data_IF_907475478883
#
_entry.id   IF_907475478883
#
_cell.length_a   1.000
_cell.length_b   1.000
_cell.length_c   1.000
_cell.angle_alpha   90.00
_cell.angle_beta   90.00
_cell.angle_gamma   90.00
#
_symmetry.space_group_name_H-M   'P 1'
#
loop_
_entity.id
_entity.type
_entity.pdbx_description
1 polymer ?
#
# COMPACT_ATOMS: atom_id res chain seq x y z
N UNK A 1 -37.76 31.10 -5.49
CA UNK A 1 -36.44 31.71 -4.59
C UNK A 1 -35.55 31.13 -3.67
N UNK A 2 -35.43 29.71 -3.75
CA UNK A 2 -34.52 29.04 -3.04
C UNK A 2 -33.69 28.65 -4.20
N UNK A 3 -33.74 28.05 -5.65
CA UNK A 3 -32.71 28.10 -6.83
C UNK A 3 -31.73 29.96 -6.59
N UNK A 4 -32.48 30.88 -6.59
CA UNK A 4 -31.53 31.82 -6.50
C UNK A 4 -30.65 32.53 -5.28
N UNK A 5 -31.34 31.75 -4.02
CA UNK A 5 -30.20 31.53 -3.00
C UNK A 5 -29.13 30.89 -3.12
N UNK A 6 -29.10 29.18 -3.78
CA UNK A 6 -28.57 28.33 -4.28
C UNK A 6 -27.70 28.92 -5.03
N UNK A 7 -27.74 29.38 -6.06
CA UNK A 7 -26.84 29.71 -7.20
C UNK A 7 -26.04 31.16 -6.75
N UNK A 8 -27.00 32.02 -5.34
CA UNK A 8 -26.12 33.13 -4.55
C UNK A 8 -24.73 32.47 -4.33
N UNK A 9 -25.17 31.71 -3.60
CA UNK A 9 -24.16 31.20 -2.31
C UNK A 9 -23.04 29.89 -3.23
N UNK A 10 -23.48 29.65 -4.55
CA UNK A 10 -22.03 29.24 -5.01
C UNK A 10 -21.56 29.69 -5.81
N UNK A 11 -21.77 30.96 -6.54
CA UNK A 11 -20.78 32.07 -7.11
C UNK A 11 -19.98 32.69 -5.85
N UNK A 12 -20.41 32.68 -4.94
CA UNK A 12 -19.84 33.12 -3.10
C UNK A 12 -18.20 33.02 -3.16
N UNK A 13 -17.23 33.40 -3.51
CA UNK A 13 -15.96 33.63 -4.03
C UNK A 13 -15.59 33.14 -2.60
N UNK A 14 -15.42 33.55 -1.62
CA UNK A 14 -14.97 33.70 -0.44
C UNK A 14 -15.48 31.68 0.27
N UNK A 15 -16.68 31.44 -0.10
CA UNK A 15 -17.31 30.14 0.23
C UNK A 15 -16.80 29.28 -0.59
N UNK A 16 -16.52 29.62 -1.45
CA UNK A 16 -15.75 28.68 -2.95
C UNK A 16 -14.39 28.26 -2.57
N UNK A 17 -13.21 29.31 -2.13
CA UNK A 17 -12.08 29.06 -1.66
C UNK A 17 -12.08 27.98 0.05
N UNK A 18 -13.09 28.48 0.65
CA UNK A 18 -12.97 27.40 2.12
C UNK A 18 -13.72 26.34 1.68
N UNK A 19 -14.31 26.50 0.40
CA UNK A 19 -15.11 25.17 0.52
C UNK A 19 -14.48 23.70 1.41
N UNK A 20 -15.07 22.62 1.40
CA UNK A 20 -14.41 20.90 1.62
C UNK A 20 -13.52 20.72 1.10
N UNK A 21 -12.57 19.96 1.43
CA UNK A 21 -11.41 19.11 0.78
C UNK A 21 -12.39 18.09 -0.14
N UNK A 22 -12.37 17.65 -1.48
CA UNK A 22 -12.36 16.71 -1.91
C UNK A 22 -11.54 15.21 -2.10
N UNK A 23 -12.25 14.56 -0.89
CA UNK A 23 -11.67 12.85 -1.13
C UNK A 23 -12.15 11.56 -1.59
N UNK A 24 -12.81 12.49 -2.91
CA UNK A 24 -13.36 11.38 -3.49
C UNK A 24 -12.12 10.82 -4.98
N UNK A 25 -12.27 9.11 -4.96
CA UNK A 25 -11.21 9.50 -6.08
C UNK A 25 -11.59 9.42 -7.50
N UNK A 26 -10.52 10.18 -8.98
CA UNK A 26 -11.79 9.96 -9.77
C UNK A 26 -10.74 9.49 -11.19
N UNK A 27 -10.29 8.00 -10.41
CA UNK A 27 -9.33 7.30 -11.34
C UNK A 27 -10.04 5.93 -10.95
N UNK A 28 -9.95 5.03 -11.92
CA UNK A 28 -10.56 3.43 -11.83
C UNK A 28 -9.47 3.02 -11.59
N UNK A 29 -9.96 2.04 -10.92
CA UNK A 29 -8.87 0.67 -9.70
C UNK A 29 -8.32 -0.12 -10.64
N UNK A 30 -6.90 0.31 -10.75
CA UNK A 30 -6.12 -1.10 -11.63
C UNK A 30 -5.40 -2.28 -10.25
N UNK A 31 -6.21 -3.58 -10.84
CA UNK A 31 -5.39 -4.37 -9.58
C UNK A 31 -4.16 -4.99 -9.95
N UNK A 32 -3.19 -5.23 -9.43
CA UNK A 32 -2.17 -6.12 -9.82
C UNK A 32 -1.88 -7.24 -9.12
N UNK A 33 -2.01 -8.19 -9.65
CA UNK A 33 -1.64 -9.80 -9.07
C UNK A 33 -0.23 -10.18 -9.27
N UNK A 34 0.59 -11.46 -8.24
CA UNK A 34 0.98 -12.01 -8.46
C UNK A 34 0.87 -13.54 -8.95
N UNK A 35 1.09 -14.18 -10.11
CA UNK A 35 0.78 -15.56 -10.39
C UNK A 35 1.14 -16.56 -9.53
N UNK A 36 2.48 -16.75 -8.63
CA UNK A 36 3.38 -17.34 -7.88
C UNK A 36 3.93 -16.70 -7.09
N UNK A 37 3.98 -17.59 -5.53
CA UNK A 37 4.62 -16.75 -4.19
C UNK A 37 6.36 -16.06 -5.25
N UNK A 38 6.63 -14.57 -3.82
CA UNK A 38 7.63 -14.58 -4.12
C UNK A 38 8.66 -13.91 -5.68
N UNK A 39 7.34 -13.87 -6.74
CA UNK A 39 7.87 -13.11 -8.08
C UNK A 39 7.41 -11.52 -8.00
N UNK A 40 6.88 -10.92 -7.28
CA UNK A 40 6.69 -9.48 -7.36
C UNK A 40 6.29 -9.20 -5.51
N UNK A 41 7.13 -8.43 -4.93
CA UNK A 41 7.22 -7.62 -3.56
C UNK A 41 6.62 -6.08 -3.47
N UNK A 42 5.97 -5.86 -2.67
CA UNK A 42 5.95 -4.31 -2.33
C UNK A 42 6.76 -4.16 -1.01
N UNK A 43 7.33 -3.03 -1.53
CA UNK A 43 8.47 -2.45 -0.52
C UNK A 43 7.95 -1.38 -0.19
N UNK A 44 7.80 -0.74 1.38
CA UNK A 44 7.73 0.09 2.16
C UNK A 44 8.43 0.63 3.35
N UNK A 45 8.99 1.42 3.91
CA UNK A 45 9.11 2.00 5.54
C UNK A 45 7.88 2.42 6.59
N UNK A 46 8.05 2.09 7.28
CA UNK A 46 7.51 2.51 8.93
C UNK A 46 8.12 3.27 9.22
N UNK A 47 7.56 4.70 9.66
CA UNK A 47 8.52 5.21 11.20
C UNK A 47 8.33 6.76 10.69
N UNK A 48 8.78 7.49 11.07
CA UNK A 48 9.51 7.07 12.75
C UNK A 48 8.39 6.89 13.90
N UNK A 49 9.03 5.89 14.46
CA UNK A 49 8.13 4.97 15.64
C UNK A 49 8.81 5.10 16.83
N UNK A 50 8.31 5.13 17.73
CA UNK A 50 8.76 5.44 19.44
C UNK A 50 10.04 4.67 19.26
N UNK A 51 11.10 5.47 19.60
CA UNK A 51 12.31 4.35 20.05
C UNK A 51 12.45 3.54 20.79
N UNK A 52 13.23 2.07 20.19
CA UNK A 52 13.17 1.06 21.33
C UNK A 52 13.95 0.59 21.82
N UNK A 53 13.85 0.21 22.60
CA UNK A 53 14.96 -0.46 23.78
C UNK A 53 16.68 -0.88 23.34
N UNK A 54 16.41 -1.25 21.55
CA UNK A 54 17.80 -0.80 21.23
C UNK A 54 18.10 -0.04 20.31
N UNK A 55 17.39 1.15 20.36
CA UNK A 55 17.54 2.70 19.49
C UNK A 55 17.10 2.36 18.60
N UNK A 56 15.91 1.73 17.75
CA UNK A 56 15.80 1.38 16.23
C UNK A 56 14.46 2.51 16.46
N UNK A 57 14.05 3.06 15.20
CA UNK A 57 12.66 4.00 15.16
C UNK A 57 11.94 3.88 13.55
N UNK A 58 12.72 2.75 12.30
CA UNK A 58 12.04 2.28 11.48
C UNK A 58 11.74 0.86 11.20
N UNK A 59 11.03 0.78 10.27
CA UNK A 59 11.30 -0.84 10.10
C UNK A 59 10.82 -0.43 8.27
N UNK A 60 11.67 -1.42 7.72
CA UNK A 60 11.89 -1.95 6.16
C UNK A 60 10.65 -3.10 6.01
N UNK A 61 9.92 -3.07 5.20
CA UNK A 61 9.03 -3.74 5.23
C UNK A 61 8.57 -4.18 3.94
N UNK A 62 9.12 -5.61 3.53
CA UNK A 62 9.02 -6.33 2.07
C UNK A 62 7.61 -7.12 2.40
N UNK A 63 6.60 -7.09 1.41
CA UNK A 63 5.61 -7.89 1.13
C UNK A 63 5.35 -8.39 0.15
N UNK A 64 5.09 -9.94 -0.03
CA UNK A 64 4.92 -10.47 -1.37
C UNK A 64 3.41 -10.51 -1.67
N UNK A 65 3.10 -10.45 -2.83
CA UNK A 65 1.65 -10.17 -3.75
C UNK A 65 0.70 -11.26 -3.82
N UNK A 66 1.35 -12.28 -3.80
CA UNK A 66 0.50 -13.80 -3.70
C UNK A 66 0.42 -14.51 -2.29
N UNK A 67 1.66 -14.41 -1.45
CA UNK A 67 1.16 -15.18 -0.52
C UNK A 67 0.83 -14.37 0.73
N UNK A 68 1.10 -13.35 0.86
CA UNK A 68 1.11 -11.95 1.43
C UNK A 68 2.43 -12.07 2.44
N UNK A 69 3.18 -12.90 2.85
CA UNK A 69 4.13 -13.25 3.23
C UNK A 69 4.89 -12.24 3.88
N UNK A 70 5.22 -12.06 4.54
CA UNK A 70 6.13 -10.42 5.51
C UNK A 70 7.15 -10.24 5.42
N UNK A 71 8.74 -9.89 5.06
CA UNK A 71 9.71 -9.56 5.91
C UNK A 71 9.83 -8.32 6.06
N UNK A 72 10.29 -8.46 7.56
CA UNK A 72 10.68 -6.93 8.35
C UNK A 72 11.69 -6.99 9.01
N UNK A 73 12.56 -5.94 8.86
CA UNK A 73 13.49 -5.55 10.40
C UNK A 73 13.56 -4.38 10.24
N UNK A 74 14.24 -3.51 11.40
CA UNK A 74 14.30 -2.58 12.23
C UNK A 74 15.58 -1.96 12.40
N UNK A 75 15.29 -0.63 12.19
CA UNK A 75 16.81 0.38 11.84
C UNK A 75 16.26 1.44 12.65
N UNK A 76 17.64 1.62 13.01
CA UNK A 76 17.97 3.16 14.13
C UNK A 76 17.58 4.34 12.83
N UNK A 77 18.12 4.40 11.70
CA UNK A 77 18.01 5.17 10.38
C UNK A 77 18.05 4.35 9.34
N UNK A 78 17.33 4.52 8.09
CA UNK A 78 17.27 3.58 6.74
C UNK A 78 18.21 4.44 5.83
N UNK A 79 19.43 3.85 5.67
CA UNK A 79 20.05 3.83 4.39
C UNK A 79 19.95 3.26 3.10
N UNK A 80 21.19 3.56 2.07
CA UNK A 80 20.90 2.51 0.75
C UNK A 80 21.46 1.52 1.25
N UNK A 81 22.21 1.46 1.53
CA UNK A 81 23.08 0.28 2.07
C UNK A 81 22.64 -0.89 2.22
N UNK A 82 21.61 -0.16 3.55
CA UNK A 82 21.08 -0.92 4.54
C UNK A 82 19.82 -1.96 3.70
N UNK A 83 19.37 -1.02 2.68
CA UNK A 83 18.25 -1.52 1.55
C UNK A 83 18.34 -2.65 1.20
N UNK A 84 19.58 -2.72 0.36
CA UNK A 84 20.52 -3.95 -0.38
C UNK A 84 20.65 -5.08 0.51
N UNK A 85 21.62 -4.80 1.43
CA UNK A 85 21.81 -6.07 2.61
C UNK A 85 20.34 -6.82 2.85
N UNK A 86 19.69 -5.22 2.95
CA UNK A 86 17.86 -6.54 3.74
C UNK A 86 17.87 -7.44 2.66
N UNK A 87 17.77 -6.54 1.18
CA UNK A 87 16.87 -7.79 0.08
C UNK A 87 17.92 -8.64 0.38
N UNK A 88 18.96 -8.41 0.24
CA UNK A 88 20.16 -9.65 -0.25
C UNK A 88 19.40 -10.86 0.71
N UNK A 89 19.72 -10.36 2.00
CA UNK A 89 19.59 -11.33 2.94
C UNK A 89 18.22 -11.92 3.29
N UNK A 90 16.92 -11.53 3.19
CA UNK A 90 15.57 -11.62 3.72
C UNK A 90 15.32 -11.95 2.23
N UNK A 91 15.27 -11.69 1.48
CA UNK A 91 14.23 -12.29 0.01
C UNK A 91 15.19 -12.85 -0.94
N UNK A 92 16.25 -12.44 -1.31
CA UNK A 92 17.31 -13.14 -2.02
C UNK A 92 17.74 -14.63 -1.82
N UNK A 93 18.66 -14.61 -0.60
CA UNK A 93 19.06 -15.99 0.01
C UNK A 93 17.68 -16.56 1.13
N UNK A 94 16.82 -16.09 0.68
CA UNK A 94 15.42 -17.06 1.58
C UNK A 94 14.26 -17.59 0.63
N UNK A 95 14.03 -16.83 -0.36
CA UNK A 95 13.01 -16.63 -1.61
C UNK A 95 12.89 -16.92 -2.23
N UNK A 96 14.53 -16.55 -3.09
CA UNK A 96 15.06 -16.07 -4.65
C UNK A 96 14.91 -15.04 -4.87
N UNK A 97 15.45 -15.02 -6.07
CA UNK A 97 15.50 -13.54 -6.96
C UNK A 97 13.83 -13.01 -7.43
N UNK A 98 13.21 -12.11 -6.73
CA UNK A 98 12.24 -11.73 -7.13
C UNK A 98 12.13 -10.81 -8.78
N UNK A 99 10.92 -11.07 -9.73
CA UNK A 99 11.06 -10.89 -10.70
C UNK A 99 10.60 -8.84 -10.50
N UNK A 100 10.22 -8.30 -9.61
CA UNK A 100 9.67 -7.28 -9.58
C UNK A 100 9.49 -6.97 -8.22
N UNK A 101 9.80 -5.33 -8.12
CA UNK A 101 10.22 -4.93 -6.68
C UNK A 101 8.54 -3.63 -6.67
N UNK A 102 7.55 -3.16 -6.22
CA UNK A 102 7.21 -2.42 -6.11
C UNK A 102 7.51 -1.44 -4.78
N UNK A 103 7.61 -0.42 -5.01
CA UNK A 103 8.15 0.60 -3.74
C UNK A 103 7.75 2.02 -4.07
N UNK A 104 7.55 3.35 -3.02
CA UNK A 104 6.62 4.34 -3.48
C UNK A 104 8.32 5.19 -3.94
N UNK A 105 8.02 6.66 -4.39
CA UNK A 105 9.16 7.69 -5.03
C UNK A 105 10.04 8.02 -3.36
N UNK A 106 10.21 7.06 -2.54
CA UNK A 106 10.61 7.68 -1.37
C UNK A 106 12.22 8.00 -1.51
N UNK A 107 13.06 9.28 -1.35
CA UNK A 107 14.64 9.01 -2.04
C UNK A 107 15.15 8.08 -1.52
N UNK A 108 15.00 6.94 -0.30
CA UNK A 108 16.32 5.98 -0.17
C UNK A 108 15.58 4.75 -0.67
N UNK A 109 15.03 4.99 -1.94
CA UNK A 109 14.53 4.17 -2.67
C UNK A 109 14.60 4.37 -4.44
N UNK A 110 14.90 5.74 -4.17
CA UNK A 110 15.33 5.96 -6.24
C UNK A 110 16.87 6.41 -5.80
N UNK A 111 17.78 5.64 -5.16
CA UNK A 111 19.50 6.34 -5.08
C UNK A 111 19.49 5.46 -6.18
N UNK A 112 20.74 5.61 -6.80
CA UNK A 112 21.79 5.09 -7.84
C UNK A 112 22.35 3.63 -7.22
N UNK A 113 22.81 3.77 -6.02
CA UNK A 113 23.07 2.41 -5.40
C UNK A 113 22.18 1.44 -5.41
N UNK A 114 20.55 1.51 -4.97
CA UNK A 114 19.28 0.36 -5.23
C UNK A 114 18.81 0.06 -6.47
N UNK A 115 19.58 1.27 -7.47
CA UNK A 115 18.94 0.83 -9.06
C UNK A 115 19.95 -0.18 -9.52
N UNK A 116 21.36 -0.01 -9.46
CA UNK A 116 22.23 -0.86 -9.38
C UNK A 116 22.29 -2.24 -9.59
N UNK A 117 21.55 -2.50 -7.96
CA UNK A 117 21.67 -3.71 -7.37
C UNK A 117 20.49 -4.31 -7.97
N UNK A 118 19.40 -3.51 -8.11
CA UNK A 118 18.25 -4.56 -8.80
C UNK A 118 18.75 -4.80 -10.38
N UNK A 119 19.27 -3.61 -10.89
CA UNK A 119 20.13 -3.97 -12.41
C UNK A 119 20.93 -5.18 -12.74
N UNK A 120 21.81 -5.10 -11.57
CA UNK A 120 22.65 -6.73 -11.02
C UNK A 120 22.15 -7.63 -11.08
N UNK A 121 21.08 -7.94 -10.41
CA UNK A 121 19.69 -9.13 -10.40
C UNK A 121 18.60 -9.56 -11.20
N UNK A 122 18.97 -8.16 -12.42
CA UNK A 122 17.65 -8.27 -13.16
C UNK A 122 16.46 -8.45 -12.80
N UNK A 123 16.13 -7.32 -11.01
CA UNK A 123 15.41 -7.37 -10.55
C UNK A 123 14.32 -5.97 -11.54
N UNK A 124 13.20 -5.97 -11.43
CA UNK A 124 12.04 -4.87 -12.08
C UNK A 124 12.03 -3.99 -10.94
N UNK A 125 12.13 -2.69 -10.94
CA UNK A 125 11.80 -1.83 -9.85
C UNK A 125 10.70 -0.80 -10.26
N UNK A 126 9.34 -1.03 -9.82
CA UNK A 126 8.13 -0.35 -10.63
C UNK A 126 7.70 0.73 -9.12
N UNK A 127 7.92 1.95 -9.45
CA UNK A 127 7.65 3.05 -8.39
C UNK A 127 6.07 3.72 -8.32
N UNK A 128 5.71 3.42 -7.38
CA UNK A 128 4.58 3.68 -7.32
C UNK A 128 4.22 5.64 -7.36
N UNK A 129 3.65 6.20 -8.22
CA UNK A 129 3.43 7.22 -8.50
C UNK A 129 2.83 8.19 -7.04
N UNK A 130 2.46 9.12 -6.72
CA UNK A 130 1.76 10.29 -5.76
C UNK A 130 0.34 10.30 -6.46
N UNK A 131 0.39 9.78 -7.82
CA UNK A 131 -0.76 10.09 -8.68
C UNK A 131 -1.93 8.94 -8.49
N UNK A 132 -0.80 7.69 -8.16
CA UNK A 132 -1.16 6.09 -8.35
C UNK A 132 -1.02 5.26 -6.84
N UNK A 133 -1.19 6.03 -5.52
CA UNK A 133 -0.76 5.67 -4.40
C UNK A 133 -1.21 4.15 -4.12
N UNK A 134 -2.56 3.67 -4.71
CA UNK A 134 -2.76 2.53 -4.46
C UNK A 134 -1.86 1.45 -5.48
N UNK A 135 -0.64 1.57 -6.29
CA UNK A 135 0.22 0.64 -6.54
C UNK A 135 0.75 -0.24 -5.41
N UNK A 136 1.36 1.04 -4.16
CA UNK A 136 1.90 0.14 -3.23
C UNK A 136 1.18 -0.22 -2.15
N UNK A 137 -0.37 0.10 -2.53
CA UNK A 137 -1.78 -1.05 -1.27
C UNK A 137 -1.31 -2.14 -0.87
N UNK A 138 -0.96 -2.98 -1.22
CA UNK A 138 -0.32 -4.19 -0.38
C UNK A 138 1.06 -4.07 1.00
N UNK A 139 1.50 -2.42 0.46
CA UNK A 139 2.52 -2.13 1.21
C UNK A 139 1.95 -1.97 2.90
N UNK A 140 1.13 -0.59 2.57
CA UNK A 140 0.10 -0.37 3.28
C UNK A 140 -1.14 -0.69 3.94
N UNK A 141 -1.45 -1.90 3.34
CA UNK A 141 -2.40 -2.93 3.88
C UNK A 141 -1.38 -4.04 5.06
N UNK A 142 -0.51 -3.96 4.60
CA UNK A 142 0.71 -5.17 5.78
C UNK A 142 0.90 -4.17 6.60
N UNK A 143 1.34 -2.66 6.73
CA UNK A 143 2.48 -1.91 7.30
C UNK A 143 0.83 -1.36 8.23
N UNK A 144 -0.23 -1.47 7.96
CA UNK A 144 -1.45 -1.12 9.05
C UNK A 144 -1.59 -2.50 9.99
N UNK A 145 -1.37 -3.59 9.25
CA UNK A 145 -1.21 -4.87 10.19
C UNK A 145 -0.65 -4.67 10.85
N UNK A 146 0.96 -4.95 10.80
CA UNK A 146 2.05 -5.26 11.69
C UNK A 146 1.71 -3.69 12.90
N UNK A 147 1.57 -3.00 12.31
CA UNK A 147 1.37 -1.51 13.83
C UNK A 147 0.39 -2.26 14.44
N UNK A 148 -0.84 -2.52 13.79
CA UNK A 148 -2.20 -2.63 14.45
C UNK A 148 -1.24 -4.13 16.00
N UNK A 149 -1.28 -4.86 15.10
CA UNK A 149 -0.56 -6.38 16.11
C UNK A 149 0.44 -5.76 17.28
N UNK A 150 1.51 -4.86 16.47
CA UNK A 150 2.44 -4.14 17.83
C UNK A 150 1.87 -3.54 18.98
N UNK A 151 0.76 -2.98 18.44
CA UNK A 151 0.08 -1.72 19.29
C UNK A 151 -0.70 -2.57 20.66
N UNK A 152 -1.16 -3.83 20.07
CA UNK A 152 -1.72 -5.25 20.92
C UNK A 152 -0.94 -5.33 21.89
N UNK A 153 0.52 -5.57 21.34
CA UNK A 153 1.51 -6.22 22.00
C UNK A 153 2.13 -5.69 23.16
N UNK A 154 1.88 -4.12 23.07
CA UNK A 154 2.90 -3.51 23.64
C UNK A 154 2.35 -2.93 24.62
N UNK A 155 0.95 -3.20 25.14
CA UNK A 155 0.57 -2.49 25.96
C UNK A 155 0.57 -1.04 26.53
N UNK A 156 1.66 -0.58 27.75
CA UNK A 156 2.15 0.61 28.06
C UNK A 156 3.35 0.96 27.75
N UNK A 157 4.42 -0.39 27.40
CA UNK A 157 5.84 -0.45 27.23
C UNK A 157 5.91 -0.06 25.54
N UNK A 158 5.91 1.21 24.94
CA UNK A 158 6.37 1.78 23.87
C UNK A 158 7.41 1.38 23.26
N UNK A 159 8.65 1.31 24.40
CA UNK A 159 9.94 0.80 23.43
C UNK A 159 10.21 -0.44 23.77
N UNK A 160 9.38 -1.58 24.00
CA UNK A 160 9.36 -2.88 23.51
C UNK A 160 9.11 -3.46 22.15
N UNK A 161 8.66 -2.52 21.44
CA UNK A 161 8.50 -3.17 20.30
C UNK A 161 9.29 -3.80 18.99
N UNK A 162 10.71 -3.57 19.55
CA UNK A 162 11.67 -4.40 18.56
C UNK A 162 11.31 -5.79 18.97
N UNK A 163 11.16 -6.37 20.10
CA UNK A 163 11.53 -7.97 20.83
C UNK A 163 10.30 -8.05 20.13
N UNK A 164 9.08 -7.52 20.34
CA UNK A 164 8.13 -8.05 19.70
C UNK A 164 7.57 -7.99 17.93
N UNK A 165 8.36 -7.72 17.60
CA UNK A 165 8.21 -7.85 16.15
C UNK A 165 8.23 -9.04 15.32
N UNK A 166 9.12 -10.21 15.59
CA UNK A 166 9.21 -11.25 15.31
C UNK A 166 7.69 -11.94 15.57
N UNK A 167 7.49 -12.26 16.64
CA UNK A 167 6.31 -12.84 17.65
C UNK A 167 5.42 -12.41 16.39
N UNK A 168 5.24 -11.07 16.20
CA UNK A 168 4.13 -10.19 15.45
C UNK A 168 4.04 -10.70 13.96
N UNK A 169 5.56 -11.01 13.25
CA UNK A 169 5.56 -11.64 12.27
C UNK A 169 4.84 -13.17 11.99
N UNK A 170 5.48 -13.75 13.01
CA UNK A 170 5.26 -15.26 12.75
C UNK A 170 3.75 -15.02 13.09
N UNK A 171 3.30 -14.72 13.83
CA UNK A 171 1.76 -14.96 14.20
C UNK A 171 0.96 -13.97 12.85
N UNK A 172 1.10 -13.24 12.38
CA UNK A 172 1.01 -12.92 10.98
C UNK A 172 0.66 -14.28 9.81
N UNK A 173 1.66 -14.64 10.08
CA UNK A 173 2.19 -15.97 8.77
C UNK A 173 1.58 -17.14 8.70
N UNK A 174 1.07 -17.23 10.29
CA UNK A 174 0.74 -18.30 11.09
C UNK A 174 -1.09 -17.83 11.21
N UNK A 175 -1.53 -16.75 10.39
CA UNK A 175 -3.09 -16.68 10.69
C UNK A 175 -3.64 -16.68 9.65
N UNK A 176 -4.63 -17.19 8.89
CA UNK A 176 -5.49 -17.00 7.44
C UNK A 176 -5.50 -15.61 6.74
N UNK A 177 -5.39 -14.73 6.27
CA UNK A 177 -5.90 -13.51 5.38
C UNK A 177 -6.85 -13.32 4.41
N UNK A 178 -7.87 -13.09 5.00
CA UNK A 178 -8.91 -12.68 4.08
C UNK A 178 -8.97 -12.46 2.83
N UNK A 179 -8.07 -12.25 1.84
CA UNK A 179 -7.80 -12.05 0.58
C UNK A 179 -7.47 -13.62 -0.04
N UNK A 180 -6.61 -14.52 0.70
CA UNK A 180 -6.29 -15.86 0.29
C UNK A 180 -6.99 -16.73 0.78
N UNK A 181 -7.63 -16.79 1.69
CA UNK A 181 -8.44 -17.76 2.62
C UNK A 181 -7.66 -18.42 3.04
N UNK A 182 -6.17 -18.29 2.95
CA UNK A 182 -4.90 -19.52 3.56
C UNK A 182 -4.30 -18.25 4.48
N UNK A 183 -2.98 -19.41 5.18
CA UNK A 183 -2.51 -18.72 5.79
C UNK A 183 -0.68 -18.29 4.55
N UNK A 184 -0.16 -17.39 5.05
CA UNK A 184 0.77 -17.14 4.31
C UNK A 184 1.71 -18.41 4.52
N UNK A 185 2.10 -19.26 5.49
CA UNK A 185 2.90 -20.32 5.52
C UNK A 185 2.70 -20.83 4.83
N UNK A 186 1.39 -21.53 4.79
CA UNK A 186 0.89 -22.72 4.03
C UNK A 186 0.76 -22.72 2.59
N UNK A 187 0.66 -21.62 1.83
CA UNK A 187 0.83 -20.82 0.25
C UNK A 187 2.47 -20.82 0.20
N UNK A 188 3.58 -21.06 1.22
CA UNK A 188 4.88 -20.53 0.83
C UNK A 188 5.25 -21.85 1.11
N UNK A 189 5.19 -22.83 1.87
CA UNK A 189 5.38 -24.08 2.54
C UNK A 189 5.29 -25.29 2.41
N UNK A 190 3.76 -25.22 1.69
CA UNK A 190 3.22 -26.23 1.12
C UNK A 190 2.32 -26.80 2.41
N UNK A 191 2.67 -26.60 3.72
CA UNK A 191 1.88 -26.97 5.00
C UNK A 191 1.51 -26.12 6.22
N UNK A 192 0.71 -26.45 7.12
CA UNK A 192 0.43 -25.35 8.10
C UNK A 192 1.50 -25.37 9.24
N UNK A 193 2.01 -24.29 9.68
CA UNK A 193 2.80 -24.32 10.93
C UNK A 193 2.72 -25.15 12.05
N UNK A 194 3.75 -25.65 12.65
CA UNK A 194 2.94 -26.09 13.95
C UNK A 194 2.89 -24.42 14.92
N UNK A 195 1.35 -24.32 15.41
CA UNK A 195 0.77 -23.30 16.67
C UNK A 195 0.84 -23.64 17.67
N UNK A 196 1.01 -22.93 18.38
CA UNK A 196 0.68 -23.43 20.29
C UNK A 196 -0.45 -24.05 20.53
N UNK A 197 -1.34 -23.43 19.76
CA UNK A 197 -2.68 -24.61 20.13
C UNK A 197 -2.80 -25.97 20.00
N UNK A 198 -2.00 -26.37 18.91
CA UNK A 198 -1.73 -27.59 18.26
C UNK A 198 -0.87 -28.43 20.04
N UNK A 199 0.01 -27.77 20.37
CA UNK A 199 0.56 -28.11 21.85
C UNK A 199 -0.27 -28.60 22.99
N UNK A 200 -1.49 -27.88 22.75
CA UNK A 200 -2.16 -28.46 23.90
C UNK A 200 -3.61 -28.95 23.47
N UNK A 201 -3.78 -29.24 22.57
CA UNK A 201 -4.48 -29.93 20.96
C UNK A 201 -4.02 -31.00 20.23
N UNK A 202 -3.08 -31.73 19.95
CA UNK A 202 -2.59 -32.38 19.46
C UNK A 202 -3.41 -32.85 18.57
N UNK A 203 -2.95 -32.30 17.34
CA UNK A 203 -3.84 -33.45 16.04
C UNK A 203 -2.99 -34.17 15.42
N UNK A 204 -3.28 -35.21 14.40
CA UNK A 204 -2.86 -36.25 14.01
C UNK A 204 -1.25 -36.06 13.26
N UNK A 205 -1.10 -34.69 12.95
CA UNK A 205 0.34 -34.69 12.54
C UNK A 205 1.50 -34.69 13.57
N UNK A 206 1.15 -34.67 15.12
CA UNK A 206 1.58 -34.32 16.37
C UNK A 206 1.66 -36.14 17.19
N UNK A 207 0.09 -37.01 16.94
CA UNK A 207 0.18 -38.02 17.55
C UNK A 207 0.24 -39.04 16.80
N UNK A 208 -0.04 -39.02 15.87
CA UNK A 208 -0.28 -40.55 14.71
C UNK A 208 1.14 -40.29 13.48
N UNK A 209 1.35 -39.29 13.10
CA UNK A 209 2.70 -39.02 12.04
C UNK A 209 4.34 -39.60 12.36
N UNK A 210 3.96 -39.25 13.33
CA UNK A 210 5.87 -39.71 14.17
C UNK A 210 5.81 -40.69 14.53
N UNK A 211 4.60 -41.78 14.31
CA UNK A 211 4.43 -43.09 15.09
C UNK A 211 4.66 -43.94 13.92
N UNK A 212 3.41 -43.59 12.57
CA UNK A 212 2.88 -44.39 11.31
C UNK A 212 3.85 -43.36 10.28
N UNK A 213 5.15 -43.63 10.05
CA UNK A 213 6.01 -42.81 8.54
C UNK A 213 5.45 -43.57 7.30
N UNK A 214 4.83 -44.58 7.01
CA UNK A 214 4.52 -45.09 5.76
C UNK A 214 2.68 -43.88 5.55
N UNK A 215 1.94 -43.93 6.81
CA UNK A 215 0.79 -43.33 6.32
C UNK A 215 1.77 -41.92 6.25
N UNK A 216 2.28 -40.98 7.08
CA UNK A 216 2.67 -39.57 7.13
C UNK A 216 3.36 -39.51 5.46
N UNK A 217 4.55 -40.14 5.15
CA UNK A 217 4.70 -40.26 3.78
C UNK A 217 3.75 -39.97 2.75
N UNK A 218 2.58 -40.95 2.58
CA UNK A 218 1.52 -40.68 2.03
C UNK A 218 0.93 -39.66 1.95
N UNK A 219 0.47 -39.29 3.09
CA UNK A 219 0.27 -37.97 3.74
C UNK A 219 0.76 -36.39 2.59
N UNK A 220 1.75 -36.75 2.98
CA UNK A 220 2.58 -35.66 2.43
C UNK A 220 3.05 -35.54 0.93
N UNK A 221 2.80 -36.97 0.39
CA UNK A 221 2.49 -37.27 -1.43
C UNK A 221 1.40 -36.11 -1.31
N UNK A 222 0.19 -36.57 -0.97
CA UNK A 222 -1.07 -35.63 -1.11
C UNK A 222 -1.61 -34.60 -0.98
N UNK A 223 -0.15 -34.14 -0.20
CA UNK A 223 -0.27 -32.38 -0.01
C UNK A 223 0.68 -32.05 -0.94
N UNK A 224 1.48 -32.96 -1.48
CA UNK A 224 2.59 -31.83 -2.67
C UNK A 224 1.59 -31.89 -3.88
N UNK A 225 0.79 -32.90 -4.36
CA UNK A 225 -0.45 -33.08 -5.59
C UNK A 225 -0.59 -31.79 -5.52
N UNK A 226 -1.67 -31.75 -4.32
CA UNK A 226 -3.24 -30.34 -3.65
C UNK A 226 -2.49 -28.73 -3.60
N UNK A 227 -1.27 -28.79 -3.61
CA UNK A 227 -0.79 -27.88 -3.23
C UNK A 227 -0.96 -26.44 -4.15
N UNK A 228 -0.65 -27.15 -5.53
CA UNK A 228 -0.73 -26.24 -6.92
C UNK A 228 -2.24 -25.98 -6.86
N UNK A 229 -3.37 -26.64 -6.69
CA UNK A 229 -4.57 -26.34 -6.41
C UNK A 229 -4.93 -25.52 -5.80
N UNK A 230 -4.31 -25.35 -4.04
CA UNK A 230 -4.67 -24.43 -3.40
C UNK A 230 -4.54 -22.89 -3.84
N UNK A 231 -2.93 -22.97 -4.24
CA UNK A 231 -2.28 -22.10 -4.88
C UNK A 231 -3.10 -21.29 -6.06
N UNK A 232 -4.07 -22.42 -6.92
CA UNK A 232 -4.89 -21.85 -7.58
C UNK A 232 -5.89 -21.27 -7.14
N UNK A 233 -6.43 -21.92 -6.22
CA UNK A 233 -7.70 -21.62 -5.72
C UNK A 233 -7.55 -19.98 -4.57
N UNK A 234 -6.44 -19.81 -4.14
CA UNK A 234 -5.82 -18.74 -3.13
C UNK A 234 -5.92 -17.64 -4.67
N UNK A 235 -5.64 -17.65 -5.75
CA UNK A 235 -5.33 -16.71 -6.71
C UNK A 235 -6.50 -16.30 -7.34
N UNK A 236 -8.20 -17.39 -7.06
CA UNK A 236 -9.31 -16.66 -8.11
C UNK A 236 -9.29 -15.99 -6.84
N UNK A 237 -9.21 -16.24 -5.01
CA UNK A 237 -9.74 -15.43 -4.02
C UNK A 237 -9.08 -14.50 -4.56
N UNK A 238 -7.88 -14.15 -4.53
CA UNK A 238 -7.22 -13.19 -4.38
C UNK A 238 -7.90 -11.77 -5.85
N UNK A 239 -8.01 -12.67 -6.99
CA UNK A 239 -8.79 -11.55 -7.83
C UNK A 239 -10.30 -11.31 -7.98
N UNK A 240 -11.03 -12.48 -6.98
CA UNK A 240 -12.52 -11.91 -6.58
C UNK A 240 -12.25 -10.61 -5.90
N UNK A 241 -11.54 -10.70 -4.59
CA UNK A 241 -11.51 -9.85 -3.09
C UNK A 241 -10.95 -8.43 -4.36
N UNK A 242 -9.99 -8.50 -5.51
CA UNK A 242 -9.62 -7.66 -6.34
C UNK A 242 -10.43 -6.85 -6.56
N UNK A 243 -11.16 -7.28 -7.46
CA UNK A 243 -12.72 -7.04 -8.43
C UNK A 243 -13.99 -6.77 -7.48
N UNK A 244 -14.18 -6.94 -6.01
CA UNK A 244 -14.61 -6.48 -5.44
C UNK A 244 -14.54 -4.82 -4.52
N UNK A 245 -13.01 -5.29 -4.19
CA UNK A 245 -12.53 -3.96 -4.06
C UNK A 245 -12.47 -2.68 -4.49
N UNK A 246 -12.79 -3.27 -6.48
CA UNK A 246 -12.53 -2.30 -7.54
C UNK A 246 -13.56 -1.97 -7.60
N UNK A 247 -14.53 -2.72 -7.61
CA UNK A 247 -15.94 -2.49 -8.30
C UNK A 247 -16.71 -1.41 -7.12
N UNK A 248 -16.24 -1.60 -5.54
CA UNK A 248 -16.89 -0.82 -4.68
C UNK A 248 -16.09 0.66 -4.82
N UNK A 249 -14.82 0.43 -4.69
CA UNK A 249 -14.50 1.88 -4.96
C UNK A 249 -14.85 2.41 -6.00
N UNK A 250 -14.77 2.10 -7.67
CA UNK A 250 -15.51 2.49 -8.75
C UNK A 250 -16.73 3.03 -8.52
N UNK A 251 -17.73 2.38 -7.65
CA UNK A 251 -18.66 2.81 -7.59
C UNK A 251 -19.48 4.28 -6.70
N UNK A 252 -17.69 4.66 -5.81
CA UNK A 252 -17.89 6.11 -5.10
C UNK A 252 -17.56 6.78 -6.44
N UNK A 253 -16.54 6.66 -7.34
CA UNK A 253 -16.20 7.81 -8.60
C UNK A 253 -17.40 8.37 -8.95
N UNK A 254 -17.67 9.68 -9.09
CA UNK A 254 -18.12 10.42 -9.15
C UNK A 254 -17.48 11.39 -10.57
N UNK A 255 -17.33 11.12 -11.93
CA UNK A 255 -17.21 11.65 -12.83
C UNK A 255 -17.17 13.47 -13.00
N UNK A 256 -16.11 13.95 -12.50
CA UNK A 256 -16.36 15.38 -12.94
C UNK A 256 -15.29 16.22 -13.69
N UNK A 257 -15.84 15.79 -15.20
CA UNK A 257 -14.94 16.20 -16.53
C UNK A 257 -15.21 17.60 -16.36
N UNK A 258 -13.97 18.54 -16.39
CA UNK A 258 -13.55 19.58 -16.84
C UNK A 258 -13.25 19.58 -18.16
N UNK A 259 -14.08 20.99 -18.71
CA UNK A 259 -13.93 21.40 -20.21
C UNK A 259 -12.70 22.24 -20.56
N UNK A 260 -12.13 22.61 -21.98
CA UNK A 260 -11.51 24.00 -22.21
C UNK A 260 -12.24 25.03 -22.03
N UNK A 261 -11.85 26.28 -21.32
CA UNK A 261 -12.41 27.02 -20.83
C UNK A 261 -13.45 27.24 -19.37
N UNK A 262 -13.38 25.87 -18.71
CA UNK A 262 -14.33 26.35 -17.49
C UNK A 262 -12.80 26.75 -16.73
N UNK A 263 -13.87 27.54 -15.70
CA UNK A 263 -13.14 27.84 -14.54
C UNK A 263 -12.67 27.08 -13.51
N UNK A 264 -11.50 26.77 -12.57
CA UNK A 264 -11.52 25.76 -11.38
C UNK A 264 -10.29 26.91 -10.53
N UNK A 265 -10.59 25.54 -9.43
CA UNK A 265 -9.65 25.98 -8.45
C UNK A 265 -8.64 25.38 -8.12
N UNK A 266 -8.06 25.09 -7.50
CA UNK A 266 -6.72 24.38 -7.27
C UNK A 266 -6.47 24.21 -5.80
N UNK A 267 -6.41 22.83 -5.10
CA UNK A 267 -5.96 22.70 -3.69
C UNK A 267 -4.80 23.46 -3.28
N UNK A 268 -5.03 23.97 -1.88
CA UNK A 268 -3.72 24.46 -0.97
C UNK A 268 -2.85 23.35 -0.88
N UNK A 269 -1.47 23.32 -0.88
CA UNK A 269 -0.69 22.08 -0.13
C UNK A 269 0.66 22.68 1.11
N UNK A 270 0.46 21.73 2.28
CA UNK A 270 1.35 22.51 3.01
C UNK A 270 2.13 23.47 3.26
N UNK A 271 3.23 23.24 1.98
CA UNK A 271 4.26 24.59 1.38
C UNK A 271 3.70 25.96 1.37
N UNK A 272 2.07 26.03 0.83
CA UNK A 272 1.89 27.20 0.88
C UNK A 272 0.63 27.56 1.99
N UNK A 273 -0.02 26.82 2.93
CA UNK A 273 -0.76 27.09 3.89
C UNK A 273 -0.17 28.75 3.87
N UNK A 274 -1.58 29.23 4.63
CA UNK A 274 -1.25 30.24 5.42
C UNK A 274 -0.46 30.01 6.73
N UNK A 275 0.62 30.73 7.24
CA UNK A 275 1.34 30.58 8.68
C UNK A 275 0.43 30.63 9.66
N UNK A 276 0.51 29.87 10.80
CA UNK A 276 -0.49 30.56 11.97
C UNK A 276 -1.74 29.96 11.76
N UNK A 277 -2.31 29.77 10.50
CA UNK A 277 -4.05 29.60 10.11
C UNK A 277 -4.32 28.08 11.28
N UNK A 278 -3.66 27.21 10.64
CA UNK A 278 -4.07 26.27 11.13
C UNK A 278 -5.13 25.67 10.14
N UNK A 279 -6.39 25.03 11.01
CA UNK A 279 -7.60 24.68 10.32
C UNK A 279 -8.56 25.50 9.57
N UNK A 280 -8.02 27.00 9.86
CA UNK A 280 -8.92 27.82 9.47
C UNK A 280 -8.70 28.41 8.39
N UNK A 281 -7.30 28.05 7.78
CA UNK A 281 -6.71 28.37 6.44
C UNK A 281 -7.96 28.37 4.75
N UNK A 282 -7.12 29.04 3.82
CA UNK A 282 -8.17 28.38 2.99
C UNK A 282 -7.66 27.47 2.26
N UNK A 283 -8.64 26.53 1.73
CA UNK A 283 -8.23 24.86 0.93
C UNK A 283 -8.05 25.32 -0.64
N UNK A 284 -8.47 26.13 -1.24
CA UNK A 284 -8.31 26.62 -2.46
C UNK A 284 -7.82 27.48 -2.79
N UNK A 285 -6.88 27.63 -3.70
CA UNK A 285 -6.49 28.88 -4.10
C UNK A 285 -7.36 29.10 -6.10
N UNK A 286 -7.14 30.22 -6.59
CA UNK A 286 -7.16 30.37 -8.38
C UNK A 286 -8.28 31.28 -7.93
N UNK A 287 -9.24 31.63 -8.85
CA UNK A 287 -9.30 30.64 -10.21
C UNK A 287 -8.56 30.55 -11.37
N UNK A 288 -8.20 29.35 -11.82
CA UNK A 288 -7.47 29.10 -13.30
C UNK A 288 -8.60 28.85 -14.33
N UNK A 289 -7.64 28.96 -15.37
CA UNK A 289 -8.73 28.88 -17.04
C UNK A 289 -8.20 27.33 -17.06
N UNK A 290 -9.05 26.13 -17.73
CA UNK A 290 -8.89 25.04 -18.40
C UNK A 290 -8.39 25.23 -19.56
N UNK A 291 -6.89 24.79 -20.22
CA UNK A 291 -6.29 24.86 -21.69
C UNK A 291 -6.67 24.03 -22.97
N UNK A 292 -5.94 23.08 -21.60
CA UNK A 292 -5.75 21.48 -22.59
C UNK A 292 -6.21 19.95 -21.89
N UNK A 293 -7.21 19.62 -22.48
CA UNK A 293 -7.48 17.72 -21.45
C UNK A 293 -6.36 16.98 -22.26
N UNK A 294 -5.53 16.63 -21.16
CA UNK A 294 -4.31 15.87 -21.94
C UNK A 294 -4.65 14.70 -21.67
N UNK A 295 -5.52 14.26 -20.84
CA UNK A 295 -5.90 12.66 -20.65
C UNK A 295 -6.95 12.89 -19.86
N UNK A 296 -7.79 11.61 -19.75
CA UNK A 296 -8.95 11.86 -18.98
C UNK A 296 -8.68 12.01 -17.18
N UNK A 297 -9.11 13.03 -16.87
CA UNK A 297 -8.98 13.35 -15.44
C UNK A 297 -7.58 14.49 -15.26
N UNK A 298 -7.37 14.56 -16.25
CA UNK A 298 -5.59 15.11 -16.26
C UNK A 298 -5.96 16.66 -17.23
N UNK A 299 -5.46 17.85 -16.53
CA UNK A 299 -5.86 19.07 -17.23
C UNK A 299 -4.65 20.10 -17.74
N UNK A 300 -4.46 21.13 -18.36
CA UNK A 300 -2.88 21.90 -18.26
C UNK A 300 -4.32 23.24 -18.04
N UNK A 301 -3.34 24.22 -17.28
CA UNK A 301 -4.26 25.17 -16.85
C UNK A 301 -3.87 26.90 -16.81
N UNK A 302 -4.13 27.81 -16.88
CA UNK A 302 -3.30 29.15 -16.73
C UNK A 302 -4.62 29.90 -15.99
N UNK A 303 -3.28 30.71 -15.20
CA UNK A 303 -4.41 31.65 -14.08
C UNK A 303 -4.83 33.13 -15.36
N UNK A 304 -5.57 34.16 -14.95
CA UNK A 304 -6.47 35.02 -15.11
C UNK A 304 -6.12 35.82 -16.57
N UNK A 305 -4.31 35.79 -15.98
CA UNK A 305 -3.33 37.25 -16.88
C UNK A 305 -3.25 36.26 -17.78
N UNK A 306 -3.52 35.33 -17.98
CA UNK A 306 -3.10 33.98 -19.43
C UNK A 306 -1.74 33.38 -18.82
N UNK A 307 -0.82 33.12 -17.79
CA UNK A 307 0.51 32.62 -17.83
C UNK A 307 0.18 31.53 -17.94
N UNK A 308 0.60 30.21 -18.33
CA UNK A 308 0.59 28.82 -18.26
C UNK A 308 1.30 28.23 -17.19
N UNK A 309 0.21 27.58 -16.09
CA UNK A 309 0.93 26.52 -15.22
C UNK A 309 1.29 25.77 -15.60
N UNK A 310 2.70 25.64 -15.02
CA UNK A 310 3.81 24.99 -15.71
C UNK A 310 3.28 23.02 -16.14
N UNK A 311 3.39 22.54 -14.66
CA UNK A 311 2.54 21.02 -14.29
C UNK A 311 1.67 21.09 -15.11
N UNK A 312 1.04 19.96 -15.43
CA UNK A 312 -0.72 19.31 -15.84
C UNK A 312 -0.91 18.89 -14.29
N UNK A 313 -2.73 18.96 -14.30
CA UNK A 313 -3.14 18.77 -12.76
C UNK A 313 -4.38 17.53 -13.07
N UNK A 314 -4.16 17.11 -11.96
CA UNK A 314 -4.93 15.70 -11.63
C UNK A 314 -6.81 16.49 -11.05
N UNK A 315 -7.89 15.64 -11.64
CA UNK A 315 -8.77 16.17 -11.22
C UNK A 315 -9.42 16.07 -9.64
N UNK A 316 -8.57 14.86 -9.04
CA UNK A 316 -8.62 15.24 -7.52
C UNK A 316 -8.37 16.24 -6.50
N UNK A 317 -7.33 17.15 -7.64
CA UNK A 317 -7.06 18.17 -7.04
C UNK A 317 -7.36 19.92 -7.61
N UNK A 318 -8.53 19.79 -8.08
CA UNK A 318 -9.28 20.47 -8.72
C UNK A 318 -11.33 20.41 -8.35
N UNK A 319 -11.46 21.77 -8.31
CA UNK A 319 -12.93 21.95 -8.43
C UNK A 319 -13.31 22.95 -9.23
N UNK A 320 -14.34 22.54 -9.84
CA UNK A 320 -14.80 23.63 -10.56
C UNK A 320 -15.61 24.80 -9.68
N UNK A 321 -14.93 26.02 -10.53
CA UNK A 321 -15.08 27.49 -9.91
C UNK A 321 -16.42 28.01 -10.74
N UNK A 322 -17.44 28.59 -10.08
CA UNK A 322 -18.66 29.32 -10.32
C UNK A 322 -18.63 30.57 -10.28
N UNK A 323 -18.33 31.47 -11.94
CA UNK A 323 -18.33 32.86 -11.62
C UNK A 323 -19.89 33.34 -11.70
#
# INVERSE_FOLDING_TARGET
>A
MWESCVRFAQRCKRCQLHAPMIHQPSELFSSISAPYPFMRWSMDIIGPLHRSTRGAQYLLVLTDYFSKWIEAEAYASIKDSAVNTFIWKNIICRHGVPYEIVTDNGPQFISHEFEAFCSEWNIKVSYSTPRYPQGNGQAEAANKTILSNLKKRLSHLKGGWYDELQPVLWAYRTTPRRPTGETPFSLVYGMEAVVPAELNVPGLRRTEAPLNEEENSAMLDDSLDTINERRDQALIRIQNYQQAAARYYNSKIKSRPFFVGDYVLRRVFDNKKEEGAGKLGINWEGPYIVTEVVRNGVYRLKDLEGSPVQRPWNVINLKKFYV
#
